data_IF_266854320068
#
_entry.id   IF_266854320068
#
_cell.length_a   1.000
_cell.length_b   1.000
_cell.length_c   1.000
_cell.angle_alpha   90.00
_cell.angle_beta   90.00
_cell.angle_gamma   90.00
#
_symmetry.space_group_name_H-M   'P 1'
#
loop_
_entity.id
_entity.type
_entity.pdbx_description
1 polymer ?
#
# COMPACT_ATOMS: atom_id res chain seq x y z
N UNK A 1 20.03 -15.27 -10.74
CA UNK A 1 18.81 -16.01 -10.48
C UNK A 1 18.42 -16.74 -11.20
N UNK A 2 17.99 -18.03 -10.71
CA UNK A 2 17.20 -19.39 -11.50
C UNK A 2 16.14 -19.74 -10.85
N UNK A 3 15.57 -20.44 -11.66
CA UNK A 3 14.34 -20.79 -11.03
C UNK A 3 13.11 -21.12 -12.08
N UNK A 4 12.15 -21.97 -11.87
CA UNK A 4 11.11 -23.14 -12.88
C UNK A 4 9.94 -21.94 -12.19
N UNK A 5 8.51 -21.88 -13.28
CA UNK A 5 7.19 -21.35 -12.86
C UNK A 5 6.74 -22.50 -13.80
N UNK A 6 5.51 -23.43 -12.89
CA UNK A 6 4.70 -24.23 -13.27
C UNK A 6 3.58 -23.84 -13.29
N UNK A 7 3.00 -24.49 -14.52
CA UNK A 7 1.21 -24.77 -14.38
C UNK A 7 0.20 -24.93 -13.41
N UNK A 8 -0.88 -24.97 -13.22
CA UNK A 8 -1.68 -25.98 -12.65
C UNK A 8 -1.76 -27.10 -12.79
N UNK A 9 -1.12 -27.90 -14.11
CA UNK A 9 -1.04 -28.87 -14.78
C UNK A 9 0.41 -29.62 -14.14
N UNK A 10 1.10 -29.21 -13.99
CA UNK A 10 2.28 -29.71 -13.61
C UNK A 10 3.49 -29.23 -14.75
N UNK A 11 3.18 -28.60 -15.89
CA UNK A 11 3.98 -28.38 -16.94
C UNK A 11 5.06 -27.28 -16.45
N UNK A 12 5.87 -26.97 -16.57
CA UNK A 12 7.13 -25.92 -16.89
C UNK A 12 6.10 -25.15 -18.08
N UNK A 13 5.65 -23.66 -17.07
CA UNK A 13 5.55 -22.43 -18.10
C UNK A 13 6.53 -21.72 -18.46
N UNK A 14 7.54 -21.63 -17.16
CA UNK A 14 9.11 -20.59 -17.63
C UNK A 14 10.02 -21.19 -17.15
N UNK A 15 11.59 -21.06 -17.61
CA UNK A 15 12.51 -21.43 -17.05
C UNK A 15 13.44 -20.14 -16.90
N UNK A 16 14.33 -19.92 -15.73
CA UNK A 16 15.10 -18.22 -15.65
C UNK A 16 16.76 -18.97 -15.48
N UNK A 17 17.53 -18.66 -15.76
CA UNK A 17 18.87 -18.52 -15.57
C UNK A 17 19.59 -17.44 -15.99
N UNK A 18 19.65 -16.33 -15.36
CA UNK A 18 20.16 -15.06 -15.43
C UNK A 18 21.39 -14.29 -14.63
N UNK A 19 21.71 -13.63 -14.82
CA UNK A 19 23.30 -13.15 -13.92
C UNK A 19 23.21 -11.44 -13.99
N UNK A 20 23.71 -10.62 -13.41
CA UNK A 20 23.58 -9.11 -13.27
C UNK A 20 25.16 -9.05 -12.73
N UNK A 21 25.99 -7.75 -13.21
CA UNK A 21 27.17 -7.52 -12.92
C UNK A 21 26.33 -5.81 -12.38
N UNK A 22 27.04 -5.71 -11.22
CA UNK A 22 27.05 -4.41 -10.30
C UNK A 22 25.59 -3.38 -10.73
N UNK A 23 24.47 -4.23 -10.70
CA UNK A 23 22.90 -4.40 -10.28
C UNK A 23 22.56 -4.20 -11.95
N UNK A 24 23.32 -4.01 -13.01
CA UNK A 24 22.83 -4.25 -14.50
C UNK A 24 23.45 -5.56 -15.03
N UNK A 25 21.61 -5.77 -16.42
CA UNK A 25 21.32 -7.12 -16.76
C UNK A 25 23.29 -7.50 -17.37
N UNK A 26 23.78 -8.90 -17.34
CA UNK A 26 24.76 -9.27 -17.79
C UNK A 26 24.19 -10.34 -19.22
N UNK A 27 23.69 -11.34 -18.65
CA UNK A 27 23.40 -12.25 -19.42
C UNK A 27 22.45 -12.96 -19.33
N UNK A 28 21.50 -13.39 -19.61
CA UNK A 28 19.94 -14.35 -19.55
C UNK A 28 19.85 -15.32 -20.76
N UNK A 29 19.54 -16.67 -19.72
CA UNK A 29 18.52 -17.60 -20.82
C UNK A 29 17.45 -17.08 -21.35
N UNK A 30 17.36 -16.97 -22.51
CA UNK A 30 16.18 -16.77 -23.57
C UNK A 30 14.84 -17.91 -22.72
N UNK A 31 13.49 -17.79 -23.14
CA UNK A 31 12.54 -18.13 -22.87
C UNK A 31 12.63 -19.80 -23.50
N UNK A 32 13.43 -19.77 -24.67
CA UNK A 32 13.58 -20.95 -25.83
C UNK A 32 14.40 -22.25 -25.21
N UNK A 33 15.13 -21.36 -23.80
CA UNK A 33 16.02 -22.53 -23.08
C UNK A 33 16.94 -22.97 -24.40
N UNK A 34 17.03 -22.41 -25.19
CA UNK A 34 17.97 -22.68 -26.00
C UNK A 34 19.15 -21.46 -26.30
N UNK A 35 19.06 -20.44 -26.26
CA UNK A 35 19.33 -19.20 -26.33
C UNK A 35 19.95 -18.28 -25.40
N UNK A 36 21.25 -17.45 -25.36
CA UNK A 36 21.30 -16.58 -25.07
C UNK A 36 21.59 -15.12 -24.87
N UNK A 37 20.65 -14.27 -24.35
CA UNK A 37 20.59 -12.57 -24.63
C UNK A 37 22.15 -12.24 -23.78
N UNK A 38 22.98 -11.67 -24.10
CA UNK A 38 24.04 -10.88 -23.45
C UNK A 38 24.12 -9.49 -23.57
N UNK A 39 24.25 -8.57 -22.42
CA UNK A 39 24.36 -7.23 -22.49
C UNK A 39 25.23 -6.46 -23.09
N UNK A 40 26.70 -7.18 -23.15
CA UNK A 40 27.47 -6.35 -23.47
C UNK A 40 28.70 -7.11 -24.08
N UNK A 41 29.78 -6.60 -24.73
CA UNK A 41 30.66 -7.02 -25.45
C UNK A 41 31.37 -8.11 -24.11
N UNK A 42 31.81 -8.07 -23.47
CA UNK A 42 31.93 -9.11 -21.90
C UNK A 42 31.05 -9.98 -21.73
N UNK A 43 29.74 -9.92 -21.91
CA UNK A 43 28.90 -11.14 -21.40
C UNK A 43 28.77 -11.57 -22.64
N UNK A 44 29.38 -11.71 -24.00
CA UNK A 44 29.17 -11.95 -25.51
C UNK A 44 30.37 -13.32 -25.19
N UNK A 45 31.72 -12.45 -24.39
CA UNK A 45 32.84 -13.95 -24.06
C UNK A 45 31.85 -14.96 -23.63
N UNK A 46 31.30 -14.33 -22.29
CA UNK A 46 30.63 -15.74 -21.68
C UNK A 46 29.65 -16.34 -22.21
N UNK A 47 28.55 -15.68 -23.40
CA UNK A 47 27.96 -16.47 -24.00
C UNK A 47 28.50 -17.72 -24.84
N UNK A 48 29.51 -17.25 -25.51
CA UNK A 48 30.88 -17.92 -26.57
C UNK A 48 30.78 -19.05 -25.62
N UNK A 49 31.58 -19.18 -24.75
CA UNK A 49 32.26 -20.23 -23.93
C UNK A 49 31.30 -21.01 -22.89
N UNK A 50 29.95 -20.59 -22.85
CA UNK A 50 28.81 -21.28 -22.16
C UNK A 50 28.00 -22.32 -23.50
N UNK A 51 27.90 -21.62 -24.47
CA UNK A 51 27.39 -22.58 -25.43
C UNK A 51 28.58 -23.66 -25.86
N UNK A 52 29.84 -23.31 -25.94
CA UNK A 52 30.90 -24.53 -26.08
C UNK A 52 30.92 -25.34 -25.11
N UNK A 53 30.47 -24.69 -24.03
CA UNK A 53 30.68 -25.41 -22.97
C UNK A 53 29.70 -26.71 -23.24
N UNK A 54 28.45 -26.62 -23.67
CA UNK A 54 27.20 -27.00 -23.23
C UNK A 54 26.30 -27.18 -22.34
N UNK A 55 26.75 -25.49 -21.48
CA UNK A 55 25.93 -25.19 -20.56
C UNK A 55 24.22 -24.97 -20.80
N UNK A 56 23.89 -24.90 -22.07
CA UNK A 56 22.62 -24.52 -22.09
C UNK A 56 21.94 -25.88 -22.57
N UNK A 57 22.14 -26.47 -22.27
CA UNK A 57 21.42 -28.36 -23.05
C UNK A 57 21.46 -28.38 -21.19
N UNK A 58 22.55 -28.65 -20.69
CA UNK A 58 22.48 -28.78 -19.12
C UNK A 58 21.46 -28.01 -18.16
N UNK A 59 21.65 -26.64 -18.45
CA UNK A 59 20.20 -25.44 -17.89
C UNK A 59 18.61 -26.07 -18.58
N UNK A 60 18.62 -26.27 -19.76
CA UNK A 60 17.40 -26.58 -20.18
C UNK A 60 16.99 -28.05 -19.27
N UNK A 61 17.94 -29.17 -19.31
CA UNK A 61 17.73 -29.98 -18.98
C UNK A 61 17.44 -30.27 -17.03
N UNK A 62 17.89 -29.22 -16.52
CA UNK A 62 17.86 -28.91 -15.01
C UNK A 62 16.13 -28.26 -14.97
N UNK A 63 16.06 -27.24 -15.67
CA UNK A 63 14.85 -26.55 -15.70
C UNK A 63 13.58 -27.51 -16.22
N UNK A 64 13.63 -28.02 -17.05
CA UNK A 64 12.54 -29.02 -17.65
C UNK A 64 12.15 -30.10 -17.04
N UNK A 65 13.49 -30.53 -15.65
CA UNK A 65 12.95 -31.73 -14.85
C UNK A 65 13.52 -31.31 -13.27
N UNK A 66 14.57 -31.20 -13.05
CA UNK A 66 14.50 -31.33 -11.56
C UNK A 66 13.83 -30.11 -11.03
N UNK A 67 13.98 -28.90 -11.56
CA UNK A 67 13.61 -27.50 -10.75
C UNK A 67 12.21 -27.71 -10.97
N UNK A 68 11.06 -28.37 -11.90
CA UNK A 68 9.32 -28.71 -11.58
C UNK A 68 9.50 -30.17 -10.73
N UNK A 69 10.24 -31.05 -10.89
CA UNK A 69 10.30 -31.94 -9.98
C UNK A 69 10.51 -31.79 -8.36
N UNK A 70 10.88 -30.73 -8.16
CA UNK A 70 11.52 -30.44 -6.72
C UNK A 70 10.58 -29.78 -6.62
N UNK A 71 9.63 -28.64 -7.42
CA UNK A 71 8.62 -27.69 -7.02
C UNK A 71 7.58 -28.51 -6.87
N UNK A 72 7.22 -29.41 -7.71
CA UNK A 72 6.25 -30.24 -7.64
C UNK A 72 6.05 -30.63 -6.12
N UNK A 73 7.23 -31.26 -5.50
CA UNK A 73 7.31 -32.05 -4.46
C UNK A 73 7.56 -31.10 -3.25
N UNK A 74 7.49 -29.98 -3.15
CA UNK A 74 7.56 -28.68 -2.12
C UNK A 74 6.49 -28.56 -1.90
N UNK A 75 5.56 -28.10 -3.53
CA UNK A 75 3.77 -28.24 -3.03
C UNK A 75 3.06 -28.87 -2.80
N UNK A 76 3.49 -30.21 -2.47
CA UNK A 76 2.96 -31.30 -2.36
C UNK A 76 3.21 -31.51 -0.90
N UNK A 77 4.17 -31.11 -0.24
CA UNK A 77 4.87 -31.20 1.08
C UNK A 77 4.34 -29.79 1.91
N UNK A 78 4.04 -28.99 1.04
CA UNK A 78 3.69 -27.46 1.98
C UNK A 78 1.94 -26.82 1.42
N UNK A 79 1.21 -28.22 1.03
CA UNK A 79 -0.23 -28.19 0.54
C UNK A 79 -1.02 -27.21 1.60
N UNK A 80 -1.09 -27.45 2.78
CA UNK A 80 -2.04 -26.99 3.68
C UNK A 80 -1.27 -25.48 4.36
N UNK A 81 -0.52 -24.68 3.73
CA UNK A 81 0.06 -23.16 4.16
C UNK A 81 0.26 -22.73 2.57
N UNK A 82 1.11 -23.54 1.47
CA UNK A 82 1.95 -23.28 0.53
C UNK A 82 0.42 -23.05 -0.82
N UNK A 83 -1.07 -23.76 -1.00
CA UNK A 83 -1.97 -23.56 -1.65
C UNK A 83 -3.26 -23.20 -1.16
N UNK A 84 -3.20 -22.86 0.00
CA UNK A 84 -3.91 -22.15 0.65
C UNK A 84 -4.57 -20.49 0.04
N UNK A 85 -4.98 -20.24 -0.42
CA UNK A 85 -5.45 -18.92 -0.54
C UNK A 85 -6.33 -18.38 0.87
N UNK A 86 -6.31 -17.11 1.30
CA UNK A 86 -6.88 -16.72 2.13
C UNK A 86 -7.82 -15.39 1.43
N UNK A 87 -8.79 -15.60 1.70
CA UNK A 87 -9.79 -14.71 0.94
C UNK A 87 -9.27 -13.25 1.86
N UNK A 88 -9.58 -12.25 1.19
CA UNK A 88 -9.42 -10.65 1.77
C UNK A 88 -10.29 -10.67 2.65
N UNK A 89 -10.22 -10.32 3.50
CA UNK A 89 -10.87 -10.21 5.28
C UNK A 89 -12.63 -8.74 4.15
N UNK A 90 -13.72 -9.65 4.68
CA UNK A 90 -14.77 -9.35 3.84
C UNK A 90 -15.15 -8.09 4.54
N UNK A 91 -14.79 -7.21 5.14
CA UNK A 91 -14.74 -6.15 6.54
C UNK A 91 -14.91 -4.86 5.33
N UNK A 92 -14.64 -4.50 4.00
CA UNK A 92 -14.62 -3.33 2.79
C UNK A 92 -16.26 -3.18 2.57
N UNK A 93 -17.13 -4.09 2.48
CA UNK A 93 -17.85 -3.74 2.19
C UNK A 93 -18.62 -2.73 3.36
N UNK A 94 -18.95 -2.66 4.35
CA UNK A 94 -19.54 -1.94 5.23
C UNK A 94 -18.64 -0.82 5.65
N UNK A 95 -17.26 -0.71 5.54
CA UNK A 95 -16.50 0.36 5.82
C UNK A 95 -16.61 1.40 4.69
N UNK A 96 -16.79 0.79 3.69
CA UNK A 96 -16.83 2.46 2.72
C UNK A 96 -18.49 2.94 2.59
N UNK A 97 -19.26 1.55 3.00
CA UNK A 97 -21.32 2.59 3.05
C UNK A 97 -21.15 3.08 4.30
N UNK A 98 -20.14 3.42 5.48
CA UNK A 98 -19.96 4.16 6.09
C UNK A 98 -19.03 5.46 5.72
N UNK A 99 -18.06 5.09 5.07
CA UNK A 99 -17.85 6.16 4.52
C UNK A 99 -18.37 7.03 3.70
N UNK A 100 -18.61 6.22 2.90
CA UNK A 100 -20.27 7.27 2.14
C UNK A 100 -21.18 8.16 2.86
N UNK A 101 -21.84 7.48 3.96
CA UNK A 101 -22.38 7.96 4.30
C UNK A 101 -22.40 9.31 5.48
N UNK A 102 -20.68 9.34 5.98
CA UNK A 102 -20.29 10.33 6.61
C UNK A 102 -19.78 11.43 5.93
N UNK A 103 -19.62 11.25 4.54
CA UNK A 103 -19.40 12.62 3.45
C UNK A 103 -20.30 13.00 3.13
N UNK A 104 -21.63 12.02 2.81
CA UNK A 104 -22.70 12.82 2.85
C UNK A 104 -23.76 13.79 3.89
N UNK A 105 -23.27 13.22 4.92
CA UNK A 105 -23.73 14.13 5.74
C UNK A 105 -22.77 15.17 6.37
N UNK A 106 -21.53 15.56 6.23
CA UNK A 106 -20.94 16.46 6.08
C UNK A 106 -21.28 17.43 5.27
N UNK A 107 -21.53 17.11 4.41
CA UNK A 107 -22.07 18.00 2.81
C UNK A 107 -23.01 18.48 2.87
N UNK A 108 -24.05 17.63 3.63
CA UNK A 108 -25.23 18.01 4.24
C UNK A 108 -25.57 18.76 5.32
N UNK A 109 -24.85 18.71 6.41
CA UNK A 109 -24.57 19.62 7.53
C UNK A 109 -23.66 21.29 7.13
N UNK A 110 -22.67 21.30 6.23
CA UNK A 110 -22.28 22.21 5.60
C UNK A 110 -23.60 23.14 4.63
N UNK A 111 -24.04 22.40 3.87
CA UNK A 111 -25.23 23.20 2.97
C UNK A 111 -26.41 24.03 4.05
N UNK A 112 -26.78 23.15 5.06
CA UNK A 112 -27.67 23.33 6.00
C UNK A 112 -27.00 24.55 7.01
N UNK A 113 -25.96 24.36 7.49
CA UNK A 113 -25.26 25.83 8.02
C UNK A 113 -24.94 26.47 7.12
N UNK A 114 -24.60 26.60 6.01
CA UNK A 114 -24.24 27.75 5.37
C UNK A 114 -25.92 29.03 5.35
N UNK A 115 -26.78 27.86 5.12
CA UNK A 115 -28.16 28.47 4.96
C UNK A 115 -28.63 29.02 6.45
N UNK A 116 -28.47 28.15 7.40
CA UNK A 116 -28.97 29.28 8.70
C UNK A 116 -27.75 29.78 8.67
N UNK A 117 -26.55 30.14 8.87
CA UNK A 117 -25.97 31.56 9.00
C UNK A 117 -26.23 32.37 8.04
N UNK A 118 -27.12 32.26 7.14
CA UNK A 118 -27.45 33.14 6.07
C UNK A 118 -28.42 33.76 6.12
N UNK A 119 -29.92 32.82 7.00
CA UNK A 119 -30.71 33.67 7.75
C UNK A 119 -30.71 34.54 9.35
N UNK A 120 -29.20 33.69 9.72
CA UNK A 120 -29.25 34.76 10.97
C UNK A 120 -28.16 35.71 10.68
N UNK A 121 -27.86 36.08 9.25
CA UNK A 121 -27.25 37.25 9.33
C UNK A 121 -28.13 38.49 8.73
N UNK A 122 -29.36 37.83 8.35
CA UNK A 122 -30.22 38.64 7.60
C UNK A 122 -31.33 39.18 8.35
N UNK A 123 -31.11 39.16 9.51
CA UNK A 123 -32.31 39.57 10.64
C UNK A 123 -31.24 40.63 11.86
N UNK A 124 -30.72 41.80 11.52
CA UNK A 124 -29.85 42.56 12.66
C UNK A 124 -29.78 43.94 11.93
N UNK A 125 -30.79 45.09 11.83
CA UNK A 125 -30.74 46.16 12.39
C UNK A 125 -31.38 46.64 13.18
N UNK A 126 -30.97 47.49 14.05
CA UNK A 126 -31.83 48.67 15.13
C UNK A 126 -30.60 48.15 16.85
N UNK A 127 -30.70 49.00 17.64
CA UNK A 127 -30.53 49.73 17.76
C UNK A 127 -29.40 50.00 19.08
N UNK A 128 -28.81 51.78 18.92
CA UNK A 128 -28.30 52.04 20.03
C UNK A 128 -29.58 52.77 20.82
N UNK A 129 -29.27 52.40 22.25
CA UNK A 129 -30.13 53.60 23.24
C UNK A 129 -29.14 53.76 24.12
N UNK A 130 -29.06 54.79 23.97
CA UNK A 130 -28.36 56.01 25.30
C UNK A 130 -27.85 55.04 26.87
N UNK A 131 -26.94 56.24 26.79
CA UNK A 131 -25.99 56.01 27.86
C UNK A 131 -27.04 56.79 28.81
N UNK A 132 -27.87 55.86 30.27
CA UNK A 132 -28.16 57.07 31.15
C UNK A 132 -27.45 56.74 32.37
N UNK A 133 -26.29 57.68 32.09
CA UNK A 133 -25.60 58.34 33.75
C UNK A 133 -27.49 58.28 34.49
N UNK A 134 -26.83 57.28 36.19
CA UNK A 134 -27.47 57.51 37.47
C UNK A 134 -26.15 56.99 38.82
N UNK A 135 -25.89 58.28 38.83
CA UNK A 135 -25.28 58.35 40.04
C UNK A 135 -25.70 58.20 41.21
N UNK A 136 -25.91 57.04 42.31
CA UNK A 136 -26.01 56.94 43.17
C UNK A 136 -24.79 56.49 44.38
N UNK A 137 -24.71 56.98 45.17
CA UNK A 137 -23.57 56.43 45.81
C UNK A 137 -24.01 56.26 47.32
N UNK A 138 -23.87 54.72 47.89
CA UNK A 138 -23.47 54.63 49.38
C UNK A 138 -22.43 53.33 49.50
N UNK A 139 -21.95 53.30 50.68
CA UNK A 139 -20.61 52.60 50.80
C UNK A 139 -20.84 51.58 51.34
N UNK A 140 -20.03 50.79 51.40
CA UNK A 140 -20.25 49.33 52.20
C UNK A 140 -18.66 48.74 51.54
N UNK A 141 -17.80 49.67 52.63
CA UNK A 141 -16.48 48.88 53.16
C UNK A 141 -16.59 47.63 53.91
N UNK A 142 -15.25 46.59 53.57
CA UNK A 142 -13.58 46.71 53.98
C UNK A 142 -13.45 45.14 53.39
N UNK A 143 -11.85 45.17 53.12
CA UNK A 143 -10.44 44.46 52.89
C UNK A 143 -10.42 43.43 53.66
N UNK A 144 -9.80 42.43 53.30
CA UNK A 144 -9.13 41.25 53.96
C UNK A 144 -9.61 40.18 54.76
N UNK A 145 -9.78 39.21 54.60
CA UNK A 145 -9.14 38.23 55.67
C UNK A 145 -7.79 37.56 54.99
N UNK A 146 -6.52 37.91 55.42
CA UNK A 146 -5.37 37.52 55.65
C UNK A 146 -5.37 35.87 56.20
N UNK A 147 -4.98 34.97 55.79
CA UNK A 147 -4.00 34.12 55.96
C UNK A 147 -3.90 33.18 57.13
N UNK A 148 -4.77 31.83 57.75
CA UNK A 148 -3.77 30.58 58.59
C UNK A 148 -4.24 30.42 60.07
N UNK A 149 -4.56 29.21 60.13
CA UNK A 149 -4.32 27.95 60.87
C UNK A 149 -5.01 27.24 61.89
N UNK A 150 -5.68 25.98 61.20
CA UNK A 150 -5.31 24.98 62.13
C UNK A 150 -6.39 24.02 61.43
#
# INVERSE_FOLDING_TARGET
MYGCDVGPDGRLLRGYHQYAYDGADYIALNEDLRSWTAADVAAQITRRKWEEAGDTERWRAYLEGECVEWLLKHLDLGKETLQRAEPPPSATIPILAIIAALVVLVVTGAVVGTVMWRRKRSGGKGGIYVQAANSDSAQGSDVSLTASKA
#
